data_IF_009306967598
#
_entry.id   IF_009306967598
#
_cell.length_a   1.000
_cell.length_b   1.000
_cell.length_c   1.000
_cell.angle_alpha   90.00
_cell.angle_beta   90.00
_cell.angle_gamma   90.00
#
_symmetry.space_group_name_H-M   'P 1'
#
loop_
_entity.id
_entity.type
_entity.pdbx_description
1 polymer ?
#
# COMPACT_ATOMS: atom_id res chain seq x y z
N UNK A 1 4.56 6.94 -5.37
CA UNK A 1 4.55 8.74 -3.96
C UNK A 1 4.11 7.81 -2.73
N UNK A 2 4.40 7.53 -2.37
CA UNK A 2 4.67 6.72 -0.86
C UNK A 2 5.60 8.14 0.30
N UNK A 3 6.24 9.03 -0.25
CA UNK A 3 7.34 10.04 0.13
C UNK A 3 7.06 10.35 1.64
N UNK A 4 6.09 10.84 1.99
CA UNK A 4 5.55 11.20 3.16
C UNK A 4 5.91 10.56 4.66
N UNK A 5 5.61 8.78 4.78
CA UNK A 5 5.69 8.01 5.81
C UNK A 5 7.83 7.85 6.02
N UNK A 6 8.31 7.47 4.78
CA UNK A 6 9.79 7.55 4.99
C UNK A 6 10.17 8.97 5.31
N UNK A 7 9.83 10.02 4.91
CA UNK A 7 10.45 11.28 5.22
C UNK A 7 9.93 11.23 6.79
N UNK A 8 8.87 11.31 7.62
CA UNK A 8 8.31 10.86 9.02
C UNK A 8 9.47 10.03 9.22
N UNK A 9 9.81 9.03 9.12
CA UNK A 9 10.78 8.07 9.68
C UNK A 9 12.20 8.62 9.49
N UNK A 10 12.65 9.61 8.32
CA UNK A 10 13.72 9.79 8.38
C UNK A 10 14.01 11.37 9.52
N UNK A 11 13.21 11.90 10.06
CA UNK A 11 13.00 13.40 10.95
C UNK A 11 12.97 12.62 12.10
N UNK A 12 11.99 11.68 12.45
CA UNK A 12 12.49 10.62 13.58
C UNK A 12 13.56 10.01 13.99
N UNK A 13 14.78 9.26 13.52
CA UNK A 13 15.38 9.00 13.06
C UNK A 13 16.71 10.09 13.86
N UNK A 14 16.65 11.36 12.82
CA UNK A 14 17.00 12.51 13.24
C UNK A 14 16.86 12.96 14.57
N UNK A 15 15.97 13.22 15.03
CA UNK A 15 15.73 13.44 16.78
C UNK A 15 14.97 14.36 16.73
N UNK A 16 14.25 14.77 15.59
CA UNK A 16 13.06 16.02 15.36
C UNK A 16 11.65 16.09 16.13
N UNK A 17 11.44 17.09 16.48
CA UNK A 17 10.16 16.92 17.58
C UNK A 17 9.12 16.72 16.76
N UNK A 18 8.30 15.52 17.34
CA UNK A 18 6.76 15.27 16.44
C UNK A 18 5.99 16.90 16.03
N UNK A 19 6.31 17.99 16.79
CA UNK A 19 5.49 19.16 16.39
C UNK A 19 5.88 19.89 15.02
N UNK A 20 7.46 19.92 15.04
CA UNK A 20 7.87 20.13 13.90
C UNK A 20 7.71 19.14 12.91
N UNK A 21 7.95 18.01 12.69
CA UNK A 21 7.26 16.79 11.88
C UNK A 21 6.09 17.02 10.82
N UNK A 22 4.73 17.27 12.02
CA UNK A 22 3.65 17.56 11.49
C UNK A 22 3.87 19.10 10.83
N UNK A 23 4.30 19.72 11.45
CA UNK A 23 4.10 21.25 10.53
C UNK A 23 5.01 20.80 8.77
N UNK A 24 6.06 20.23 9.03
CA UNK A 24 6.95 20.19 7.89
C UNK A 24 6.57 19.08 6.87
N UNK A 25 5.90 18.09 7.18
CA UNK A 25 5.90 17.20 6.44
C UNK A 25 4.12 17.43 6.24
N UNK A 26 3.16 17.74 6.85
CA UNK A 26 2.11 17.77 6.70
C UNK A 26 1.14 16.60 7.14
N UNK A 27 1.25 15.91 8.11
CA UNK A 27 0.66 14.75 8.74
C UNK A 27 0.36 15.19 9.93
N UNK A 28 -0.67 13.44 9.90
CA UNK A 28 -1.23 14.07 11.17
C UNK A 28 -0.54 13.62 12.66
N UNK A 29 -0.57 13.86 13.58
CA UNK A 29 -0.04 13.72 15.33
C UNK A 29 0.57 12.01 14.70
N UNK A 30 -1.37 11.58 14.45
CA UNK A 30 -1.56 9.67 14.97
C UNK A 30 -0.45 9.26 14.04
N UNK A 31 -0.40 9.88 12.92
CA UNK A 31 0.53 8.74 11.91
C UNK A 31 2.14 8.99 11.94
N UNK A 32 2.46 10.20 13.09
CA UNK A 32 3.71 10.25 13.03
C UNK A 32 3.85 8.97 14.19
N UNK A 33 3.20 8.78 15.67
CA UNK A 33 2.70 8.11 16.18
C UNK A 33 3.37 6.63 15.63
N UNK A 34 2.73 6.32 15.10
CA UNK A 34 2.07 5.16 14.78
C UNK A 34 3.58 4.67 13.69
N UNK A 35 4.39 5.56 12.97
CA UNK A 35 5.32 5.73 12.51
C UNK A 35 6.71 5.03 13.44
N UNK A 36 6.98 6.03 14.46
CA UNK A 36 7.42 5.80 15.45
C UNK A 36 7.32 4.66 16.35
N UNK A 37 6.07 3.86 16.70
CA UNK A 37 5.77 2.37 17.29
C UNK A 37 6.39 1.38 16.45
N UNK A 38 6.18 1.75 14.81
CA UNK A 38 6.49 0.78 14.08
C UNK A 38 8.18 0.69 14.13
N UNK A 39 8.73 1.93 13.82
CA UNK A 39 10.35 2.01 14.11
C UNK A 39 11.04 1.54 15.61
N UNK A 40 10.16 1.57 16.60
CA UNK A 40 10.95 0.75 17.92
C UNK A 40 10.28 -0.44 17.51
N UNK A 41 9.16 -1.05 17.13
CA UNK A 41 8.84 -2.28 16.74
C UNK A 41 9.91 -3.28 16.25
N UNK A 42 11.58 -2.65 15.40
CA UNK A 42 12.23 -2.98 14.22
C UNK A 42 11.16 -3.38 13.09
N UNK A 43 10.13 -2.92 13.03
CA UNK A 43 8.84 -3.40 11.47
C UNK A 43 9.47 -2.31 10.49
N UNK A 44 9.64 -3.23 9.50
CA UNK A 44 9.96 -2.68 8.13
C UNK A 44 9.27 -1.49 7.94
N UNK A 45 9.65 -0.73 7.70
CA UNK A 45 8.64 0.59 7.24
C UNK A 45 8.35 0.62 5.44
N UNK A 46 9.51 -0.42 4.69
CA UNK A 46 9.04 -0.88 3.32
C UNK A 46 7.45 -0.98 3.33
N UNK A 47 7.61 -0.96 1.92
CA UNK A 47 6.04 -1.41 0.94
C UNK A 47 5.77 -2.79 1.36
N UNK A 48 5.28 -3.69 2.41
CA UNK A 48 5.04 -5.24 2.06
C UNK A 48 4.36 -4.83 0.11
N UNK A 49 4.87 -5.36 -0.62
CA UNK A 49 4.22 -6.01 -1.64
C UNK A 49 3.05 -6.17 -1.79
N UNK A 50 2.06 -5.32 -2.47
CA UNK A 50 0.38 -5.26 -2.23
C UNK A 50 0.33 -6.39 -1.36
N UNK A 51 -0.15 -6.07 -0.04
CA UNK A 51 -1.52 -6.79 0.16
C UNK A 51 -2.59 -6.19 -0.91
N UNK A 52 -3.04 -6.99 -1.95
CA UNK A 52 -3.71 -7.64 -2.88
C UNK A 52 -5.37 -7.78 -2.23
N UNK A 53 -5.68 -6.61 -1.31
CA UNK A 53 -7.19 -7.06 -0.65
C UNK A 53 -7.95 -7.00 -2.05
N UNK A 54 -8.66 -8.60 -1.80
CA UNK A 54 -9.57 -9.49 -2.94
C UNK A 54 -9.32 -9.32 -4.17
N UNK A 55 -7.90 -9.43 -4.19
CA UNK A 55 -7.43 -10.33 -5.49
C UNK A 55 -8.01 -11.65 -5.64
N UNK A 56 -9.40 -12.06 -5.85
CA UNK A 56 -9.98 -13.52 -6.14
C UNK A 56 -8.20 -14.39 -6.74
N UNK A 57 -8.21 -15.16 -5.80
CA UNK A 57 -7.07 -15.80 -5.93
C UNK A 57 -7.61 -16.48 -7.70
N UNK A 58 -6.60 -15.83 -8.28
CA UNK A 58 -6.81 -16.24 -10.01
C UNK A 58 -6.08 -17.50 -9.81
N UNK A 59 -7.08 -18.83 -9.51
CA UNK A 59 -7.09 -20.05 -10.04
C UNK A 59 -7.13 -20.77 -11.62
N UNK A 60 -6.06 -21.31 -11.75
CA UNK A 60 -6.29 -21.98 -12.84
C UNK A 60 -7.73 -22.20 -13.24
N UNK A 61 -8.65 -22.51 -12.71
CA UNK A 61 -9.86 -23.08 -12.79
C UNK A 61 -10.61 -21.74 -13.10
N UNK A 62 -10.13 -20.08 -12.43
CA UNK A 62 -10.99 -19.22 -12.57
C UNK A 62 -10.84 -18.74 -14.16
N UNK A 63 -9.30 -19.14 -14.45
CA UNK A 63 -8.83 -18.49 -15.87
C UNK A 63 -9.84 -19.44 -16.82
N UNK A 64 -9.67 -20.55 -16.96
CA UNK A 64 -10.58 -21.74 -17.71
C UNK A 64 -11.73 -20.97 -17.55
N UNK A 65 -12.55 -21.11 -16.41
CA UNK A 65 -14.03 -20.39 -16.76
C UNK A 65 -14.03 -19.41 -17.86
N UNK A 66 -13.22 -18.48 -17.10
CA UNK A 66 -13.37 -17.08 -17.69
C UNK A 66 -12.93 -17.20 -19.33
N UNK A 67 -11.84 -17.98 -19.53
CA UNK A 67 -11.86 -18.32 -21.12
C UNK A 67 -13.46 -18.89 -21.92
N UNK A 68 -13.79 -19.76 -21.03
CA UNK A 68 -14.98 -20.21 -21.47
C UNK A 68 -16.29 -19.21 -21.73
N UNK A 69 -16.28 -18.40 -20.81
CA UNK A 69 -17.07 -17.48 -20.41
C UNK A 69 -17.47 -15.99 -21.87
N UNK A 70 -15.89 -16.14 -22.08
CA UNK A 70 -14.74 -15.23 -23.64
C UNK A 70 -16.05 -15.74 -25.11
N UNK A 71 -15.24 -17.48 -24.79
CA UNK A 71 -15.71 -18.34 -26.21
C UNK A 71 -17.03 -18.32 -26.03
N UNK A 72 -18.04 -18.07 -25.25
CA UNK A 72 -19.53 -18.25 -25.77
C UNK A 72 -20.08 -16.79 -25.76
N UNK A 73 -19.33 -16.02 -25.19
CA UNK A 73 -19.79 -14.26 -25.55
C UNK A 73 -19.04 -13.83 -26.58
N UNK A 74 -18.63 -14.26 -27.81
CA UNK A 74 -17.91 -14.01 -29.13
C UNK A 74 -18.88 -13.42 -29.65
N UNK A 75 -19.84 -12.47 -29.29
CA UNK A 75 -20.80 -12.28 -29.93
C UNK A 75 -20.54 -10.32 -29.97
N UNK A 76 -19.28 -9.79 -29.07
CA UNK A 76 -19.45 -8.41 -28.28
C UNK A 76 -18.44 -7.50 -28.98
N UNK A 77 -17.87 -8.25 -30.02
CA UNK A 77 -16.53 -7.60 -30.37
C UNK A 77 -16.40 -8.08 -31.98
N UNK A 78 -17.72 -7.48 -32.73
CA UNK A 78 -17.83 -6.97 -33.77
C UNK A 78 -18.27 -5.59 -33.86
N UNK A 79 -17.35 -4.35 -34.23
CA UNK A 79 -17.96 -3.07 -34.78
C UNK A 79 -18.24 -3.10 -36.09
#
# INVERSE_FOLDING_TARGET
>A
MDTKRQRVSDLLCAQVSVAEIVKMVGVSKTIVYDTKKKLEAGDSLERKPGCCGHNKILTDEFLVCLFAEIEEDASILVP
#
